data_IF_152891364194
#
_entry.id   IF_152891364194
#
_cell.length_a   1.000
_cell.length_b   1.000
_cell.length_c   1.000
_cell.angle_alpha   90.00
_cell.angle_beta   90.00
_cell.angle_gamma   90.00
#
_symmetry.space_group_name_H-M   'P 1'
#
loop_
_entity.id
_entity.type
_entity.pdbx_description
1 polymer ?
#
# COMPACT_ATOMS: atom_id res chain seq x y z
N UNK A 1 1.84 -33.96 -0.07
CA UNK A 1 0.48 -32.78 -0.20
C UNK A 1 1.01 -32.55 -1.67
N UNK A 2 0.21 -32.51 -2.81
CA UNK A 2 0.35 -30.80 -3.92
C UNK A 2 -0.33 -29.83 -3.53
N UNK A 3 0.99 -29.12 -3.16
CA UNK A 3 -0.03 -27.41 -2.70
C UNK A 3 -0.38 -26.85 -3.98
N UNK A 4 -1.15 -26.74 -4.51
CA UNK A 4 -1.94 -25.93 -5.33
C UNK A 4 -1.87 -24.82 -5.04
N UNK A 5 -0.97 -23.63 -5.28
CA UNK A 5 -0.69 -22.67 -5.53
C UNK A 5 -2.08 -21.83 -6.85
N UNK A 6 -2.83 -21.03 -6.13
CA UNK A 6 -3.62 -20.59 -6.72
C UNK A 6 -4.20 -19.31 -6.72
N UNK A 7 -3.60 -18.12 -7.47
CA UNK A 7 -4.52 -16.61 -7.30
C UNK A 7 -5.08 -16.29 -8.51
N UNK A 8 -6.47 -16.19 -7.90
CA UNK A 8 -7.12 -16.30 -9.10
C UNK A 8 -7.36 -14.12 -9.61
N UNK A 9 -6.56 -13.19 -8.99
CA UNK A 9 -6.04 -11.75 -9.93
C UNK A 9 -4.72 -12.02 -9.27
N UNK A 10 -4.19 -10.88 -10.33
CA UNK A 10 -2.84 -10.17 -10.11
C UNK A 10 -2.65 -9.80 -8.55
N UNK A 11 -1.63 -9.85 -8.12
CA UNK A 11 -1.38 -9.49 -6.92
C UNK A 11 0.53 -9.70 -6.45
N UNK A 12 0.80 -9.20 -5.71
CA UNK A 12 2.38 -8.97 -5.36
C UNK A 12 2.64 -9.28 -3.62
N UNK A 13 2.75 -10.59 -3.50
CA UNK A 13 2.87 -10.73 -2.11
C UNK A 13 3.98 -10.19 -1.49
N UNK A 14 4.35 -9.74 -0.32
CA UNK A 14 5.57 -9.14 0.45
C UNK A 14 5.58 -9.88 1.63
N UNK A 15 7.11 -10.37 2.02
CA UNK A 15 7.17 -10.99 3.41
C UNK A 15 8.82 -10.24 3.89
N UNK A 16 8.99 -10.15 4.69
CA UNK A 16 10.22 -9.77 5.73
C UNK A 16 10.92 -10.98 6.34
N UNK A 17 12.33 -11.07 6.42
CA UNK A 17 13.06 -11.80 7.11
C UNK A 17 14.00 -10.96 7.79
N UNK A 18 14.17 -11.23 9.20
CA UNK A 18 15.05 -10.80 10.49
C UNK A 18 16.20 -11.24 10.22
N UNK A 19 17.62 -11.14 9.51
CA UNK A 19 18.76 -12.52 9.31
C UNK A 19 18.74 -12.32 11.56
N UNK A 20 19.49 -13.92 11.71
CA UNK A 20 19.98 -13.73 13.47
C UNK A 20 20.33 -12.49 13.58
N UNK A 21 20.55 -11.70 14.53
CA UNK A 21 21.48 -11.17 15.40
C UNK A 21 22.55 -11.11 15.75
N UNK A 22 23.32 -12.04 16.03
CA UNK A 22 23.83 -13.62 16.45
C UNK A 22 25.60 -13.43 15.47
N UNK A 23 25.29 -12.30 14.19
CA UNK A 23 26.55 -12.43 13.42
C UNK A 23 26.67 -10.76 13.50
N UNK A 24 28.12 -10.02 13.72
CA UNK A 24 28.49 -9.44 13.40
C UNK A 24 29.00 -9.33 12.18
N UNK A 25 28.00 -8.76 11.04
CA UNK A 25 29.13 -8.55 9.51
C UNK A 25 29.49 -7.26 9.86
N UNK A 26 30.34 -7.45 8.86
CA UNK A 26 31.64 -5.79 9.00
C UNK A 26 30.44 -4.73 8.83
N UNK A 27 29.23 -4.91 8.14
CA UNK A 27 28.35 -3.50 8.07
C UNK A 27 27.73 -3.51 9.11
N UNK A 28 27.66 -2.31 9.69
CA UNK A 28 27.71 -1.58 10.91
C UNK A 28 26.35 -1.02 11.19
N UNK A 29 25.28 -1.75 9.94
CA UNK A 29 23.48 -1.51 9.76
C UNK A 29 23.38 -2.82 9.77
N UNK A 30 22.05 -2.81 10.74
CA UNK A 30 21.08 -4.17 10.60
C UNK A 30 20.65 -3.79 9.33
N UNK A 31 20.35 -4.69 8.59
CA UNK A 31 20.05 -5.09 7.42
C UNK A 31 18.82 -6.03 7.46
N UNK A 32 17.66 -5.87 6.89
CA UNK A 32 16.49 -6.58 6.53
C UNK A 32 16.51 -7.34 5.35
N UNK A 33 15.79 -8.59 5.20
CA UNK A 33 15.41 -9.14 3.87
C UNK A 33 14.22 -9.02 3.50
N UNK A 34 13.85 -7.72 2.38
CA UNK A 34 12.65 -8.21 1.76
C UNK A 34 12.26 -9.00 0.74
N UNK A 35 11.79 -10.20 0.75
CA UNK A 35 10.93 -11.30 -0.35
C UNK A 35 9.72 -11.00 -0.76
N UNK A 36 9.63 -10.93 -2.53
CA UNK A 36 8.72 -10.45 -2.75
C UNK A 36 8.32 -11.72 -3.81
N UNK A 37 7.23 -11.81 -4.43
CA UNK A 37 6.24 -12.47 -5.41
C UNK A 37 5.24 -11.51 -6.10
N UNK A 38 5.05 -11.43 -7.59
CA UNK A 38 3.91 -10.86 -8.03
C UNK A 38 3.53 -11.93 -9.22
N UNK A 39 2.66 -11.82 -9.64
CA UNK A 39 1.67 -12.67 -11.15
C UNK A 39 1.06 -11.35 -11.89
N UNK A 40 1.52 -11.12 -12.97
CA UNK A 40 0.67 -10.27 -14.10
C UNK A 40 -0.71 -10.88 -14.31
N UNK A 41 -0.93 -12.27 -14.45
CA UNK A 41 -1.97 -13.20 -14.97
C UNK A 41 -2.56 -13.87 -13.84
N UNK A 42 -3.69 -14.30 -13.70
CA UNK A 42 -4.21 -15.00 -12.84
C UNK A 42 -3.40 -16.43 -12.89
N UNK A 43 -3.34 -16.61 -11.52
CA UNK A 43 -2.08 -18.34 -11.45
C UNK A 43 -3.07 -19.26 -11.07
N UNK A 44 -3.30 -20.77 -11.57
CA UNK A 44 -3.29 -21.62 -11.36
C UNK A 44 -2.29 -23.01 -11.49
N UNK A 45 -1.69 -23.15 -10.61
CA UNK A 45 -0.52 -24.35 -10.14
C UNK A 45 -1.25 -25.61 -9.92
N UNK A 46 -1.55 -25.99 -10.94
CA UNK A 46 -2.02 -28.14 -11.31
C UNK A 46 -0.69 -28.74 -10.75
N UNK A 47 0.18 -28.34 -11.61
CA UNK A 47 1.07 -29.38 -11.82
C UNK A 47 2.56 -28.52 -11.97
N UNK A 48 3.42 -28.35 -11.07
CA UNK A 48 4.52 -27.49 -10.85
C UNK A 48 5.49 -27.71 -12.47
N UNK A 49 5.69 -28.97 -12.77
CA UNK A 49 6.24 -29.77 -14.06
C UNK A 49 5.33 -29.23 -15.76
N UNK A 50 4.13 -28.57 -15.36
CA UNK A 50 3.72 -28.04 -16.61
C UNK A 50 3.27 -26.67 -16.83
N UNK A 51 3.55 -25.94 -15.61
CA UNK A 51 3.45 -24.72 -15.15
C UNK A 51 4.48 -23.45 -16.20
N UNK A 52 3.49 -22.86 -17.09
CA UNK A 52 4.25 -21.56 -17.60
C UNK A 52 4.03 -20.47 -16.87
N UNK A 53 5.98 -20.14 -16.59
CA UNK A 53 6.18 -19.12 -15.38
C UNK A 53 6.21 -18.10 -15.98
N UNK A 54 5.84 -17.40 -17.44
CA UNK A 54 5.81 -16.36 -17.71
C UNK A 54 5.27 -15.20 -17.50
N UNK A 55 4.19 -15.43 -16.83
CA UNK A 55 3.68 -14.23 -15.70
C UNK A 55 3.68 -14.53 -14.09
N UNK A 56 4.69 -15.32 -13.64
CA UNK A 56 5.03 -15.23 -11.70
C UNK A 56 6.66 -14.52 -11.70
N UNK A 57 6.92 -13.95 -11.20
CA UNK A 57 8.02 -13.15 -10.53
C UNK A 57 8.58 -12.93 -9.46
N UNK A 58 9.52 -13.46 -8.89
CA UNK A 58 10.33 -13.25 -7.49
C UNK A 58 11.18 -12.92 -7.30
N UNK A 59 11.84 -12.07 -6.34
CA UNK A 59 13.10 -11.88 -5.87
C UNK A 59 13.14 -11.09 -4.79
N UNK A 60 13.95 -10.26 -4.44
CA UNK A 60 14.40 -9.75 -3.00
C UNK A 60 15.53 -8.67 -2.65
N UNK A 61 15.42 -7.98 -1.92
CA UNK A 61 16.14 -6.79 -1.56
C UNK A 61 16.57 -6.64 -0.01
N UNK A 62 18.07 -6.62 0.37
CA UNK A 62 18.49 -5.76 1.39
C UNK A 62 18.34 -4.85 1.79
N UNK A 63 17.50 -3.92 2.93
CA UNK A 63 16.99 -2.97 3.36
C UNK A 63 17.31 -2.96 4.63
N UNK A 64 18.23 -1.80 4.94
CA UNK A 64 18.37 -1.04 6.24
C UNK A 64 17.28 -0.70 7.06
N UNK A 65 17.68 -1.58 8.25
CA UNK A 65 16.38 -1.58 9.22
C UNK A 65 16.02 -0.16 9.77
N UNK A 66 16.77 0.43 10.05
CA UNK A 66 16.92 2.40 10.55
C UNK A 66 16.01 3.27 9.18
N UNK A 67 16.31 2.53 7.96
CA UNK A 67 15.33 2.97 6.72
C UNK A 67 14.28 2.91 6.72
N UNK A 68 13.60 1.23 6.94
CA UNK A 68 12.33 0.98 6.89
C UNK A 68 11.09 1.76 8.16
N UNK A 69 12.11 1.92 9.22
CA UNK A 69 11.65 2.61 10.89
C UNK A 69 10.97 4.17 10.05
N UNK A 70 11.87 4.59 9.44
CA UNK A 70 11.88 5.89 9.23
C UNK A 70 10.87 6.36 8.18
N UNK A 71 10.87 5.64 7.00
CA UNK A 71 9.71 5.55 6.07
C UNK A 71 8.33 5.16 6.55
N UNK A 72 8.45 3.73 7.64
CA UNK A 72 6.84 3.53 8.07
C UNK A 72 6.89 4.46 8.84
N UNK A 73 6.83 5.39 9.97
CA UNK A 73 6.81 6.64 10.64
C UNK A 73 6.36 7.84 9.64
N UNK A 74 6.89 8.28 8.78
CA UNK A 74 6.44 9.19 7.06
C UNK A 74 5.30 8.65 6.81
N UNK A 75 5.20 7.74 6.40
CA UNK A 75 4.14 6.84 6.18
C UNK A 75 2.72 6.73 7.09
N UNK A 76 2.92 7.05 8.10
CA UNK A 76 2.10 7.01 9.37
C UNK A 76 1.57 8.14 9.60
N UNK A 77 2.67 9.05 9.68
CA UNK A 77 2.21 10.68 9.58
C UNK A 77 1.28 10.75 8.41
N UNK A 78 1.58 10.72 6.78
CA UNK A 78 0.77 10.78 5.57
C UNK A 78 -0.52 10.30 5.79
N UNK A 79 -0.75 9.05 6.26
CA UNK A 79 -1.89 8.49 6.15
C UNK A 79 -2.58 9.18 6.89
N UNK A 80 -2.37 9.84 8.13
CA UNK A 80 -2.87 10.50 9.80
C UNK A 80 -3.52 11.65 9.15
N UNK A 81 -2.42 12.62 8.07
CA UNK A 81 -2.93 14.03 7.12
C UNK A 81 -3.97 13.50 6.24
N UNK A 82 -3.94 12.79 5.02
CA UNK A 82 -4.79 11.87 4.45
C UNK A 82 -6.32 11.72 5.08
N UNK A 83 -6.26 10.99 6.28
CA UNK A 83 -7.28 10.75 6.68
C UNK A 83 -8.54 12.02 7.61
N UNK A 84 -7.42 12.81 8.23
CA UNK A 84 -8.23 14.13 8.78
C UNK A 84 -8.45 14.84 7.61
N UNK A 85 -8.10 14.82 6.40
CA UNK A 85 -8.58 15.66 5.63
C UNK A 85 -10.01 14.63 4.83
N UNK A 86 -10.03 14.40 4.71
CA UNK A 86 -11.14 13.17 4.09
C UNK A 86 -12.41 13.16 5.57
N UNK A 87 -11.72 13.38 6.89
CA UNK A 87 -12.92 13.75 7.66
C UNK A 87 -13.22 15.43 7.87
N UNK A 88 -12.29 16.22 8.01
CA UNK A 88 -12.82 17.55 7.60
C UNK A 88 -14.12 17.99 6.35
N UNK A 89 -13.44 17.23 4.94
CA UNK A 89 -14.26 17.28 4.11
C UNK A 89 -15.84 17.48 4.10
N UNK A 90 -15.81 15.41 4.77
CA UNK A 90 -16.86 15.21 5.40
C UNK A 90 -18.05 16.11 6.13
N UNK A 91 -17.29 16.66 7.27
CA UNK A 91 -17.70 17.66 7.67
C UNK A 91 -18.34 18.83 7.49
N UNK A 92 -17.43 19.61 6.40
CA UNK A 92 -18.15 20.79 5.69
C UNK A 92 -19.33 20.13 4.85
N UNK A 93 -19.45 18.63 3.99
CA UNK A 93 -20.63 18.45 3.50
C UNK A 93 -22.19 18.48 4.00
N UNK A 94 -21.74 17.78 5.66
CA UNK A 94 -22.87 17.81 6.55
C UNK A 94 -23.18 19.07 6.98
N UNK A 95 -22.23 19.82 6.96
CA UNK A 95 -22.82 21.31 7.81
C UNK A 95 -23.26 22.53 6.42
N UNK A 96 -23.24 21.54 5.25
CA UNK A 96 -23.84 22.33 3.61
C UNK A 96 -25.50 21.78 3.70
N UNK A 97 -25.78 20.75 4.44
CA UNK A 97 -27.07 19.95 4.28
C UNK A 97 -27.70 20.52 5.49
N UNK A 98 -27.21 20.93 6.62
CA UNK A 98 -28.17 21.52 7.85
C UNK A 98 -29.17 22.22 7.80
N UNK A 99 -29.31 23.63 6.57
CA UNK A 99 -30.26 24.46 6.50
C UNK A 99 -31.65 24.44 5.81
N UNK A 100 -32.17 23.53 6.33
CA UNK A 100 -33.84 23.74 6.03
C UNK A 100 -34.40 22.40 6.56
N UNK A 101 -34.98 23.36 7.97
CA UNK A 101 -36.23 22.68 8.79
C UNK A 101 -37.13 23.44 7.92
N UNK A 102 -38.82 22.80 7.58
CA UNK A 102 -39.26 21.99 9.01
C UNK A 102 -40.11 20.96 7.82
N UNK A 103 -40.62 19.93 8.11
CA UNK A 103 -41.94 19.78 8.68
C UNK A 103 -41.98 17.92 9.12
N UNK A 104 -43.52 17.75 10.16
CA UNK A 104 -43.71 16.24 10.71
C UNK A 104 -44.25 15.36 9.46
N UNK A 105 -43.52 14.11 9.66
CA UNK A 105 -44.18 13.08 9.24
C UNK A 105 -43.81 11.54 9.28
N UNK A 106 -44.40 10.77 9.74
CA UNK A 106 -44.45 9.08 10.20
C UNK A 106 -44.21 8.18 9.25
N UNK A 107 -43.37 7.49 9.43
CA UNK A 107 -44.10 5.54 9.35
C UNK A 107 -41.92 5.19 8.82
N UNK A 108 -41.98 4.67 10.31
CA UNK A 108 -40.57 3.70 9.92
C UNK A 108 -40.92 2.61 9.25
N UNK A 109 -39.93 2.26 8.41
CA UNK A 109 -39.31 0.72 7.82
C UNK A 109 -37.96 0.93 8.07
N UNK A 110 -37.20 0.18 8.90
CA UNK A 110 -35.89 -0.19 9.03
C UNK A 110 -35.91 -1.24 7.57
N UNK A 111 -34.79 -0.79 6.86
CA UNK A 111 -34.06 -1.39 5.96
C UNK A 111 -32.73 -1.89 6.29
N UNK A 112 -32.06 -3.09 6.34
CA UNK A 112 -30.78 -3.41 6.91
C UNK A 112 -29.78 -2.98 5.66
N UNK A 113 -29.26 -2.05 6.75
CA UNK A 113 -28.39 -0.87 6.01
C UNK A 113 -27.26 -2.05 5.08
N UNK A 114 -27.34 -2.06 3.61
CA UNK A 114 -26.44 -2.68 3.02
C UNK A 114 -24.68 -2.23 3.30
N UNK A 115 -24.09 -3.30 3.33
CA UNK A 115 -22.87 -3.21 3.59
C UNK A 115 -21.97 -1.96 2.82
N UNK A 116 -21.00 -1.08 3.95
CA UNK A 116 -19.97 -0.25 3.47
C UNK A 116 -19.48 -0.72 2.45
N UNK A 117 -20.06 0.59 1.24
CA UNK A 117 -18.83 1.17 0.13
C UNK A 117 -17.84 1.74 0.95
N UNK A 118 -16.35 1.63 1.32
CA UNK A 118 -15.58 2.27 1.96
C UNK A 118 -15.12 2.82 0.76
N UNK A 119 -15.69 4.10 0.53
CA UNK A 119 -14.90 4.99 -0.09
C UNK A 119 -13.82 4.97 -0.77
N UNK A 120 -14.44 4.50 -1.87
CA UNK A 120 -13.28 4.62 -3.37
C UNK A 120 -13.34 5.96 -3.58
N UNK A 121 -12.87 6.83 -3.04
CA UNK A 121 -13.22 8.05 -3.39
C UNK A 121 -11.64 8.97 -3.13
N UNK A 122 -11.20 9.73 -4.69
CA UNK A 122 -10.03 9.75 -4.63
C UNK A 122 -9.81 11.24 -3.96
N UNK A 123 -8.70 11.13 -3.20
CA UNK A 123 -9.25 11.90 -1.91
C UNK A 123 -8.25 13.21 -2.54
N UNK A 124 -8.52 14.41 -2.75
CA UNK A 124 -8.40 15.52 -2.70
C UNK A 124 -7.10 15.91 -1.99
N UNK A 125 -5.76 15.75 -2.40
CA UNK A 125 -4.90 16.68 -1.01
C UNK A 125 -4.65 17.96 -1.52
N UNK A 126 -4.49 18.52 -0.17
CA UNK A 126 -3.86 19.73 -0.21
C UNK A 126 -1.98 20.01 -0.26
N UNK A 127 -1.70 20.81 -1.29
CA UNK A 127 -0.72 21.32 -1.96
C UNK A 127 0.66 20.81 -0.74
N UNK A 128 0.44 20.96 0.53
CA UNK A 128 1.80 20.43 1.72
C UNK A 128 1.41 18.85 1.54
N UNK A 129 -0.13 18.30 1.94
CA UNK A 129 0.02 16.95 2.02
C UNK A 129 0.12 16.09 0.53
N UNK A 130 0.14 16.82 -0.55
CA UNK A 130 0.74 16.20 -1.75
C UNK A 130 2.28 16.28 -1.42
N UNK A 131 3.01 17.13 -1.18
CA UNK A 131 4.38 17.23 -1.17
C UNK A 131 5.38 16.57 -0.29
N UNK A 132 3.92 16.11 1.11
CA UNK A 132 4.76 15.15 1.48
C UNK A 132 4.40 13.87 0.90
N UNK A 133 3.31 13.61 0.16
CA UNK A 133 3.31 12.28 -0.21
C UNK A 133 4.70 11.94 -1.54
N UNK A 134 4.65 12.98 -2.32
CA UNK A 134 5.99 13.32 -2.98
C UNK A 134 6.90 12.60 -2.70
N UNK A 135 7.51 12.82 -1.56
CA UNK A 135 8.80 12.62 -0.77
C UNK A 135 8.45 11.36 0.14
N UNK A 136 7.45 11.28 0.35
CA UNK A 136 7.57 9.55 0.97
C UNK A 136 7.78 8.69 0.00
N UNK A 137 6.85 8.54 -1.24
CA UNK A 137 7.05 7.90 -2.38
C UNK A 137 8.41 7.77 -3.27
N UNK A 138 9.33 8.58 -3.20
CA UNK A 138 10.52 9.17 -3.79
C UNK A 138 11.43 7.98 -2.92
N UNK A 139 11.20 7.91 -1.28
CA UNK A 139 11.83 7.23 -0.88
C UNK A 139 11.73 5.88 -0.43
N UNK A 140 10.58 5.58 -0.95
CA UNK A 140 9.98 4.33 -1.23
C UNK A 140 10.86 3.62 -3.10
N UNK A 141 10.69 4.15 -3.74
CA UNK A 141 11.28 4.48 -5.10
C UNK A 141 12.75 4.25 -5.00
N UNK A 142 13.56 5.04 -3.57
CA UNK A 142 15.23 4.44 -3.53
C UNK A 142 15.43 3.44 -2.63
N UNK A 143 14.19 3.16 -1.98
CA UNK A 143 14.44 1.61 -1.06
C UNK A 143 14.00 0.53 -2.09
N UNK A 144 13.27 0.38 -2.89
CA UNK A 144 12.90 -0.61 -3.43
C UNK A 144 13.57 -0.45 -5.46
N UNK A 145 14.49 0.31 -5.75
CA UNK A 145 15.22 0.54 -6.59
C UNK A 145 16.31 -0.75 -6.39
N UNK A 146 16.52 -1.34 -7.77
CA UNK A 146 17.59 -1.94 -7.29
C UNK A 146 19.07 -1.64 -8.02
N UNK A 147 18.67 -1.02 -8.72
CA UNK A 147 19.96 0.38 -9.00
C UNK A 147 20.44 1.33 -8.02
N UNK A 148 21.49 1.45 -7.64
CA UNK A 148 21.82 2.78 -7.30
C UNK A 148 22.20 3.86 -7.74
N UNK A 149 21.20 4.66 -8.60
CA UNK A 149 20.95 5.71 -9.42
C UNK A 149 20.44 6.54 -8.20
N UNK A 150 20.99 7.54 -8.18
CA UNK A 150 20.42 8.86 -7.21
C UNK A 150 19.41 8.98 -8.36
N UNK A 151 18.13 8.53 -7.52
CA UNK A 151 16.72 8.36 -8.02
C UNK A 151 15.81 9.66 -7.72
N UNK A 152 15.69 10.75 -8.93
CA UNK A 152 15.55 11.64 -9.02
C UNK A 152 13.82 12.10 -8.31
N UNK A 153 13.67 12.55 -7.40
CA UNK A 153 12.52 12.78 -6.57
C UNK A 153 11.35 12.51 -7.70
N UNK A 154 10.24 12.02 -7.18
CA UNK A 154 8.76 12.11 -7.87
C UNK A 154 8.34 13.70 -8.28
N UNK A 155 7.74 13.86 -9.13
CA UNK A 155 7.49 15.45 -9.74
C UNK A 155 5.74 15.35 -9.36
N UNK A 156 5.36 13.60 -9.57
CA UNK A 156 4.13 13.59 -9.30
C UNK A 156 3.63 12.25 -8.63
N UNK A 157 2.55 12.31 -8.25
CA UNK A 157 2.14 10.77 -7.81
C UNK A 157 1.59 9.46 -8.66
N UNK A 158 2.46 8.34 -8.38
CA UNK A 158 2.57 7.67 -9.25
C UNK A 158 0.79 6.80 -9.31
N UNK A 159 -0.26 6.60 -8.44
CA UNK A 159 -0.94 6.03 -8.33
C UNK A 159 -2.45 6.92 -7.81
N UNK A 160 -3.14 6.43 -7.42
CA UNK A 160 -4.61 6.91 -6.94
C UNK A 160 -4.34 7.11 -5.43
N UNK A 161 -4.12 8.04 -5.01
CA UNK A 161 -4.26 8.28 -3.50
C UNK A 161 -5.73 7.89 -2.79
N UNK A 162 -6.14 6.99 -2.14
CA UNK A 162 -6.54 6.69 -1.22
C UNK A 162 -6.34 6.40 0.60
N UNK A 163 -6.73 6.41 1.45
CA UNK A 163 -6.50 5.77 2.50
C UNK A 163 -5.87 4.41 2.49
N UNK A 164 -6.87 3.78 1.41
CA UNK A 164 -6.32 2.18 1.46
C UNK A 164 -4.84 2.04 0.48
N UNK A 165 -5.00 2.61 -0.23
CA UNK A 165 -3.47 2.75 -0.77
C UNK A 165 -2.03 3.11 -0.05
N UNK A 166 -2.71 3.90 1.02
CA UNK A 166 -1.32 4.51 2.06
C UNK A 166 -1.29 3.46 2.66
N UNK A 167 -2.60 3.05 3.08
CA UNK A 167 -2.48 2.17 4.64
C UNK A 167 -1.68 0.63 4.25
N UNK A 168 -1.98 0.68 2.43
CA UNK A 168 -1.36 -0.92 1.68
C UNK A 168 -0.03 -0.90 1.51
N UNK A 169 0.31 0.42 1.40
CA UNK A 169 1.86 1.29 1.42
C UNK A 169 2.67 0.91 2.20
N UNK A 170 2.16 1.42 3.82
CA UNK A 170 2.79 1.52 5.35
C UNK A 170 2.55 0.10 5.59
N UNK A 171 1.82 -0.95 5.46
CA UNK A 171 1.75 -2.24 5.52
C UNK A 171 2.78 -3.42 4.91
N UNK A 172 2.96 -2.57 3.49
CA UNK A 172 3.85 -3.22 2.96
C UNK A 172 5.71 -3.33 3.85
N UNK A 173 5.52 -2.00 4.16
CA UNK A 173 6.75 -1.92 5.35
C UNK A 173 6.80 -1.84 6.94
N UNK A 174 5.96 -3.62 6.94
CA UNK A 174 5.95 -3.91 8.05
C UNK A 174 6.53 -5.24 8.48
N UNK A 175 7.45 -5.12 8.95
CA UNK A 175 8.64 -6.60 8.65
C UNK A 175 7.70 -7.64 9.56
N UNK A 176 6.57 -7.42 10.38
CA UNK A 176 6.06 -8.27 11.33
C UNK A 176 5.15 -9.23 10.50
N UNK A 177 4.22 -8.79 9.15
CA UNK A 177 2.79 -9.17 8.56
C UNK A 177 3.39 -9.55 7.50
N UNK A 178 4.37 -8.59 6.53
CA UNK A 178 4.21 -9.01 5.29
C UNK A 178 2.63 -7.65 4.94
N UNK A 179 2.74 -8.10 3.84
CA UNK A 179 1.45 -7.79 3.57
C UNK A 179 1.54 -8.30 1.25
N UNK A 180 -0.16 -8.25 1.30
CA UNK A 180 -0.48 -8.95 -0.26
C UNK A 180 -1.34 -7.31 -0.63
N UNK A 181 -0.98 -7.40 -1.66
CA UNK A 181 -1.10 -5.81 -2.41
C UNK A 181 -2.37 -6.45 -3.89
N UNK A 182 -2.89 -5.70 -4.23
CA UNK A 182 -4.15 -6.10 -5.34
C UNK A 182 -4.99 -5.08 -6.30
N UNK A 183 -4.34 -3.84 -5.46
CA UNK A 183 -5.05 -2.31 -5.93
C UNK A 183 -4.15 -1.96 -6.79
N UNK A 184 -4.73 -2.08 -8.48
CA UNK A 184 -4.53 -2.12 -9.56
C UNK A 184 -3.75 -0.96 -10.00
N UNK A 185 -3.43 0.44 -9.26
CA UNK A 185 -2.59 1.72 -9.53
C UNK A 185 -1.49 1.17 -8.50
N UNK A 186 -1.39 1.03 -7.37
CA UNK A 186 -0.63 0.48 -6.33
C UNK A 186 0.58 -0.19 -7.06
N UNK A 187 -0.05 -1.35 -7.28
CA UNK A 187 0.41 -2.88 -8.03
C UNK A 187 1.23 -2.46 -9.12
N UNK A 188 0.69 -1.99 -10.38
CA UNK A 188 1.06 -1.35 -11.32
C UNK A 188 2.37 -0.20 -11.44
N UNK A 189 2.54 0.41 -10.12
CA UNK A 189 3.36 1.10 -9.91
C UNK A 189 4.46 0.36 -9.53
N UNK A 190 4.32 -0.50 -7.87
CA UNK A 190 5.07 -1.29 -6.89
C UNK A 190 6.05 -1.78 -8.38
N UNK A 191 5.64 -2.83 -9.25
CA UNK A 191 6.30 -3.51 -10.21
C UNK A 191 6.87 -2.67 -11.26
N UNK A 192 6.47 -1.73 -11.34
CA UNK A 192 7.61 -0.88 -12.43
C UNK A 192 8.82 -0.08 -11.96
N UNK A 193 9.07 -0.50 -10.17
CA UNK A 193 10.46 -0.25 -9.65
C UNK A 193 11.74 -1.25 -9.96
#
# INVERSE_FOLDING_TARGET
ESRAANASDKEINIQWYIPSLAKPSNDTETKVLLLYAYNTKPVKISNIKIFGSMSVFSGYLWIPLARIISLRDKLSNLRQQVEMLMQSSKSLSLASESTSFPEEGKTLKQIPSKISQMNVAKVYLDEKTEEMAKRCLSEVKELLSVVPVLSLPLTEIPFDVTLQSIASLEDMFNPANGCVITEESLFNWIISL
#
